data_IF_972087460644
#
_entry.id   IF_972087460644
#
_cell.length_a   1.000
_cell.length_b   1.000
_cell.length_c   1.000
_cell.angle_alpha   90.00
_cell.angle_beta   90.00
_cell.angle_gamma   90.00
#
_symmetry.space_group_name_H-M   'P 1'
#
loop_
_entity.id
_entity.type
_entity.pdbx_description
1 polymer ?
#
# COMPACT_ATOMS: atom_id res chain seq x y z
N UNK A 1 4.56 38.30 1.61
CA UNK A 1 5.14 37.07 2.30
C UNK A 1 5.50 36.41 1.55
N UNK A 2 6.92 36.10 1.57
CA UNK A 2 7.59 35.17 0.82
C UNK A 2 7.42 33.71 1.46
N UNK A 3 6.31 32.47 0.75
CA UNK A 3 5.93 31.24 1.53
C UNK A 3 7.13 30.61 1.35
N UNK A 4 8.17 30.67 0.50
CA UNK A 4 9.57 29.90 0.29
C UNK A 4 10.31 29.84 1.34
N UNK A 5 10.32 30.99 2.27
CA UNK A 5 11.48 30.98 3.68
C UNK A 5 10.62 30.37 4.64
N UNK A 6 9.04 29.96 4.83
CA UNK A 6 8.65 29.00 5.81
C UNK A 6 8.35 27.29 5.54
N UNK A 7 8.50 27.20 3.99
CA UNK A 7 8.05 26.09 3.06
C UNK A 7 9.20 24.71 4.29
N UNK A 8 8.68 23.56 5.10
CA UNK A 8 10.02 22.95 5.27
C UNK A 8 10.99 22.61 4.23
N UNK A 9 11.62 21.83 4.04
CA UNK A 9 12.97 21.60 2.92
C UNK A 9 12.62 20.36 2.37
N UNK A 10 11.15 19.25 3.04
CA UNK A 10 11.01 18.23 2.30
C UNK A 10 10.08 18.77 0.98
N UNK A 11 8.90 19.78 1.45
CA UNK A 11 8.39 20.63 -0.20
C UNK A 11 9.38 20.40 -1.38
N UNK A 12 10.81 20.56 -1.36
CA UNK A 12 11.56 21.01 -2.32
C UNK A 12 11.16 19.51 -3.23
N UNK A 13 11.26 18.21 -2.55
CA UNK A 13 11.23 17.03 -3.03
C UNK A 13 9.25 16.52 -3.50
N UNK A 14 8.35 17.48 -2.82
CA UNK A 14 6.98 17.10 -3.02
C UNK A 14 6.74 17.93 -4.47
N UNK A 15 6.48 17.04 -5.88
CA UNK A 15 6.01 17.86 -6.55
C UNK A 15 4.17 17.05 -6.62
N UNK A 16 3.98 18.48 -7.25
CA UNK A 16 3.02 17.95 -7.84
C UNK A 16 2.56 16.15 -8.53
N UNK A 17 1.36 15.61 -8.98
CA UNK A 17 1.46 14.31 -9.39
C UNK A 17 1.46 14.67 -11.09
N UNK A 18 2.34 14.41 -11.89
CA UNK A 18 2.57 14.39 -13.58
C UNK A 18 0.75 13.93 -14.03
N UNK A 19 0.38 12.74 -13.23
CA UNK A 19 -0.92 12.09 -13.39
C UNK A 19 -1.58 12.87 -13.41
N UNK A 20 -1.81 13.76 -12.22
CA UNK A 20 -3.17 14.63 -11.87
C UNK A 20 -2.77 15.92 -12.96
N UNK A 21 -2.08 16.30 -13.65
CA UNK A 21 -1.93 17.64 -14.48
C UNK A 21 -2.39 16.77 -16.26
N UNK A 22 -2.32 15.52 -16.31
CA UNK A 22 -2.93 14.98 -17.46
C UNK A 22 -4.74 14.62 -17.05
N UNK A 23 -5.04 14.33 -16.14
CA UNK A 23 -6.05 14.12 -15.60
C UNK A 23 -7.32 15.44 -16.09
N UNK A 24 -6.71 16.72 -16.00
CA UNK A 24 -7.14 17.57 -15.99
C UNK A 24 -7.67 18.01 -17.44
N UNK A 25 -6.45 17.03 -18.68
CA UNK A 25 -7.54 17.03 -19.84
C UNK A 25 -8.67 15.83 -20.14
N UNK A 26 -9.13 15.48 -19.20
CA UNK A 26 -10.13 14.40 -18.98
C UNK A 26 -11.39 15.47 -19.22
N UNK A 27 -11.46 16.30 -18.90
CA UNK A 27 -12.45 17.16 -18.98
C UNK A 27 -12.94 17.67 -20.37
N UNK A 28 -12.52 17.04 -21.22
CA UNK A 28 -12.42 17.45 -23.06
C UNK A 28 -13.35 16.29 -23.24
N UNK A 29 -14.51 16.04 -23.66
CA UNK A 29 -15.26 15.24 -24.45
C UNK A 29 -14.69 14.76 -25.84
N UNK A 30 -14.02 15.31 -25.90
CA UNK A 30 -13.31 14.54 -27.21
C UNK A 30 -12.03 13.90 -27.27
N UNK A 31 -11.59 13.58 -26.04
CA UNK A 31 -10.22 13.20 -25.14
C UNK A 31 -10.57 11.22 -25.30
N UNK A 32 -10.59 10.73 -25.45
CA UNK A 32 -10.44 9.10 -25.33
C UNK A 32 -9.42 8.61 -24.60
N UNK A 33 -9.14 8.63 -23.06
CA UNK A 33 -8.18 9.01 -22.38
C UNK A 33 -7.34 7.50 -21.78
N UNK A 34 -6.18 6.98 -22.08
CA UNK A 34 -5.44 5.53 -21.41
C UNK A 34 -4.53 5.89 -21.01
N UNK A 35 -4.71 7.60 -19.71
CA UNK A 35 -3.60 8.16 -18.78
C UNK A 35 -4.02 7.34 -17.18
N UNK A 36 -5.62 7.40 -17.81
CA UNK A 36 -5.67 6.38 -15.63
C UNK A 36 -6.84 6.04 -15.64
N UNK A 37 -6.67 4.47 -14.71
CA UNK A 37 -7.80 3.38 -14.40
C UNK A 37 -8.72 4.28 -13.74
N UNK A 38 -9.59 4.85 -14.28
CA UNK A 38 -10.66 5.52 -13.48
C UNK A 38 -11.66 4.55 -13.71
N UNK A 39 -12.82 4.18 -12.43
CA UNK A 39 -13.41 2.93 -12.97
C UNK A 39 -14.81 3.80 -13.38
N UNK A 40 -15.61 3.23 -14.47
CA UNK A 40 -16.83 3.55 -14.76
C UNK A 40 -17.76 4.05 -14.21
N UNK A 41 -17.90 4.95 -14.10
CA UNK A 41 -18.74 5.91 -12.63
C UNK A 41 -20.43 5.41 -12.78
N UNK A 42 -21.18 4.44 -13.95
CA UNK A 42 -22.38 4.30 -13.95
C UNK A 42 -22.19 2.60 -13.55
N UNK A 43 -21.15 2.09 -13.69
CA UNK A 43 -21.18 1.05 -12.71
C UNK A 43 -21.05 1.05 -11.23
N UNK A 44 -21.21 2.20 -10.73
CA UNK A 44 -21.16 2.34 -9.28
C UNK A 44 -22.28 1.91 -8.56
N UNK A 45 -22.46 1.20 -7.71
CA UNK A 45 -23.88 0.36 -7.04
C UNK A 45 -24.47 1.59 -5.92
N UNK A 46 -24.65 2.90 -6.51
CA UNK A 46 -25.40 4.28 -6.26
C UNK A 46 -26.21 3.82 -4.65
N UNK A 47 -27.45 2.80 -5.99
CA UNK A 47 -28.70 3.09 -4.54
C UNK A 47 -28.05 1.76 -3.38
N UNK A 48 -27.48 0.52 -3.70
CA UNK A 48 -26.92 -0.13 -2.50
C UNK A 48 -26.34 0.73 -1.46
N UNK A 49 -25.42 1.98 -1.88
CA UNK A 49 -24.50 2.91 -1.00
C UNK A 49 -25.63 3.69 0.20
N UNK A 50 -27.16 4.25 -1.20
CA UNK A 50 -28.00 4.96 -0.18
C UNK A 50 -28.27 4.08 0.70
N UNK A 51 -28.66 3.07 0.48
CA UNK A 51 -29.40 2.21 1.59
C UNK A 51 -28.47 1.69 2.55
N UNK A 52 -27.71 1.66 2.62
CA UNK A 52 -26.45 1.58 3.43
C UNK A 52 -26.31 2.55 4.51
N UNK A 53 -26.15 3.59 3.80
CA UNK A 53 -26.07 5.45 4.63
C UNK A 53 -27.35 5.27 5.57
N UNK A 54 -28.86 4.96 5.02
CA UNK A 54 -29.74 5.39 5.52
C UNK A 54 -29.91 4.07 6.85
N UNK A 55 -29.34 3.31 6.78
CA UNK A 55 -29.68 2.18 7.62
C UNK A 55 -28.30 2.50 8.80
N UNK A 56 -27.51 3.20 8.63
CA UNK A 56 -26.69 3.50 9.50
C UNK A 56 -27.15 4.63 10.32
N UNK A 57 -27.87 5.91 9.51
CA UNK A 57 -28.42 6.93 10.76
C UNK A 57 -29.42 6.96 10.84
N UNK A 58 -30.54 5.68 10.72
CA UNK A 58 -31.65 5.27 10.79
C UNK A 58 -31.75 4.33 11.97
N UNK A 59 -30.77 3.91 12.09
CA UNK A 59 -31.09 2.58 13.34
C UNK A 59 -30.87 3.05 14.62
N UNK A 60 -30.67 2.09 15.83
CA UNK A 60 -29.88 2.30 16.82
C UNK A 60 -29.12 2.62 17.24
N UNK A 61 -28.15 2.49 16.14
CA UNK A 61 -26.36 2.81 16.15
C UNK A 61 -26.41 4.38 15.21
N UNK A 62 -27.35 5.24 15.04
CA UNK A 62 -27.28 6.60 14.31
C UNK A 62 -26.33 7.53 15.10
N UNK A 63 -26.32 7.47 16.43
CA UNK A 63 -25.44 8.22 17.18
C UNK A 63 -23.88 7.96 17.08
N UNK A 64 -23.48 6.51 16.86
CA UNK A 64 -22.38 6.12 17.14
C UNK A 64 -21.45 6.33 15.49
N UNK A 65 -22.73 6.10 14.54
CA UNK A 65 -22.09 6.65 12.75
C UNK A 65 -21.70 7.62 12.47
N UNK A 66 -21.88 8.98 13.61
CA UNK A 66 -21.30 10.25 13.50
C UNK A 66 -20.58 10.76 14.79
N UNK A 67 -20.21 9.96 15.56
CA UNK A 67 -19.29 10.29 16.78
C UNK A 67 -18.10 9.89 16.53
N UNK A 68 -17.16 10.29 17.44
CA UNK A 68 -15.75 9.82 17.63
C UNK A 68 -15.43 8.75 17.54
N UNK A 69 -14.54 8.21 17.16
CA UNK A 69 -14.08 6.78 16.92
C UNK A 69 -12.77 6.09 17.45
N UNK A 70 -12.50 4.88 18.05
CA UNK A 70 -10.68 5.26 18.39
C UNK A 70 -9.94 5.07 17.05
N UNK A 71 -8.78 5.45 17.38
CA UNK A 71 -7.64 5.75 16.59
C UNK A 71 -7.13 4.57 15.04
N UNK A 72 -7.48 3.34 15.87
CA UNK A 72 -7.02 1.88 14.91
C UNK A 72 -8.73 2.34 13.87
N UNK A 73 -9.74 3.07 14.00
CA UNK A 73 -10.52 2.70 13.30
C UNK A 73 -12.11 1.98 14.16
N UNK A 74 -13.07 1.88 12.99
CA UNK A 74 -14.63 1.04 13.87
C UNK A 74 -14.78 -0.38 14.15
N UNK A 75 -14.18 -0.40 15.33
CA UNK A 75 -14.08 -1.77 15.25
C UNK A 75 -15.34 -3.13 14.69
N UNK A 76 -16.35 -2.78 14.42
CA UNK A 76 -17.04 -4.30 13.84
C UNK A 76 -16.65 -4.17 12.01
N UNK A 77 -16.11 -3.00 11.62
CA UNK A 77 -15.26 -3.03 10.02
C UNK A 77 -13.80 -3.73 10.18
N UNK A 78 -13.36 -3.83 11.38
CA UNK A 78 -12.01 -4.25 11.67
C UNK A 78 -12.41 -5.74 12.36
N UNK A 79 -13.32 -6.04 12.75
CA UNK A 79 -13.61 -7.66 13.04
C UNK A 79 -14.35 -8.22 11.98
N UNK A 80 -14.68 -7.65 11.00
CA UNK A 80 -15.22 -8.12 9.30
C UNK A 80 -13.83 -8.23 8.54
N UNK A 81 -12.85 -7.31 8.91
CA UNK A 81 -11.33 -7.51 8.33
C UNK A 81 -10.71 -8.61 8.53
N UNK A 82 -10.70 -9.04 10.07
CA UNK A 82 -10.44 -10.64 10.41
C UNK A 82 -10.58 -11.66 9.82
N UNK A 83 -12.01 -11.63 9.61
CA UNK A 83 -12.52 -12.64 8.41
C UNK A 83 -11.89 -12.88 7.21
N UNK A 84 -12.08 -11.70 6.68
CA UNK A 84 -11.79 -11.46 5.15
C UNK A 84 -10.16 -11.43 4.93
N UNK A 85 -9.42 -11.23 5.97
CA UNK A 85 -7.82 -11.62 5.95
C UNK A 85 -7.50 -12.86 6.20
N UNK A 86 -8.32 -13.95 7.47
CA UNK A 86 -8.20 -14.79 7.61
C UNK A 86 -8.52 -15.67 6.14
N UNK A 87 -9.50 -15.66 5.43
CA UNK A 87 -10.13 -16.29 4.03
C UNK A 87 -8.89 -15.97 3.15
N UNK A 88 -7.63 -15.59 3.42
CA UNK A 88 -6.48 -15.11 2.33
C UNK A 88 -5.26 -15.81 3.00
N UNK A 89 -5.44 -16.72 4.10
CA UNK A 89 -4.44 -17.06 4.86
C UNK A 89 -3.54 -16.32 5.69
N UNK A 90 -4.25 -15.12 6.12
CA UNK A 90 -3.79 -14.11 6.89
C UNK A 90 -4.49 -14.23 8.42
N UNK A 91 -4.61 -15.10 9.43
CA UNK A 91 -5.15 -15.34 10.15
C UNK A 91 -4.48 -14.00 11.42
N UNK A 92 -5.15 -13.29 12.06
CA UNK A 92 -4.86 -11.84 12.81
C UNK A 92 -5.93 -11.77 13.50
N UNK A 93 -6.15 -11.20 15.00
CA UNK A 93 -6.81 -10.55 15.57
C UNK A 93 -7.23 -8.81 14.83
N UNK A 94 -8.37 -8.43 15.96
CA UNK A 94 -8.55 -7.00 15.62
C UNK A 94 -7.65 -6.18 15.79
N UNK A 95 -7.06 -6.43 16.81
CA UNK A 95 -5.75 -5.58 16.99
C UNK A 95 -4.84 -5.29 15.98
N UNK A 96 -4.04 -6.36 15.08
CA UNK A 96 -3.94 -6.35 14.28
C UNK A 96 -3.97 -5.49 12.87
N UNK A 97 -5.10 -4.69 12.77
CA UNK A 97 -5.62 -3.77 12.00
C UNK A 97 -5.99 -2.50 12.29
N UNK A 98 -5.55 -1.65 11.39
CA UNK A 98 -5.66 -0.50 11.33
C UNK A 98 -6.67 0.35 10.61
N UNK A 99 -7.39 0.91 10.67
CA UNK A 99 -8.29 1.27 8.89
C UNK A 99 -7.78 2.96 8.95
N UNK A 100 -7.47 3.07 7.81
CA UNK A 100 -6.58 4.21 7.12
C UNK A 100 -7.64 5.04 6.15
N UNK A 101 -7.29 5.98 5.72
CA UNK A 101 -8.10 6.83 4.47
C UNK A 101 -7.47 6.16 3.16
N UNK A 102 -7.85 5.15 2.58
CA UNK A 102 -7.08 4.39 2.17
C UNK A 102 -5.87 4.12 2.13
N UNK A 103 -5.22 3.08 1.38
CA UNK A 103 -4.15 2.47 1.49
C UNK A 103 -3.45 3.83 1.40
N UNK A 104 -3.00 4.70 0.49
CA UNK A 104 -2.17 5.89 0.21
C UNK A 104 -1.56 6.62 1.75
N UNK A 105 -2.79 6.87 2.58
CA UNK A 105 -2.09 7.26 3.87
C UNK A 105 -1.99 6.29 5.11
N UNK A 106 -1.97 5.04 4.66
CA UNK A 106 -0.90 3.63 5.35
C UNK A 106 0.53 3.90 4.59
N UNK A 107 0.51 4.16 3.59
CA UNK A 107 2.10 4.47 2.96
C UNK A 107 2.30 5.23 3.47
N UNK A 108 1.75 7.28 3.41
CA UNK A 108 2.53 7.58 4.39
C UNK A 108 2.68 7.50 6.08
N UNK A 109 1.79 6.94 6.36
CA UNK A 109 2.48 6.21 7.89
C UNK A 109 3.47 5.78 8.14
N UNK A 110 3.52 4.46 6.96
CA UNK A 110 4.68 3.57 6.87
C UNK A 110 5.86 4.60 6.76
N UNK A 111 5.79 5.29 5.86
CA UNK A 111 6.96 6.30 5.41
C UNK A 111 7.24 7.25 6.88
N UNK A 112 6.44 8.08 7.47
CA UNK A 112 6.95 8.87 8.04
C UNK A 112 7.12 8.02 9.63
N UNK A 113 6.76 6.22 9.80
CA UNK A 113 7.45 5.57 11.27
C UNK A 113 8.61 5.02 10.60
N UNK A 114 8.97 4.77 9.12
CA UNK A 114 10.01 3.83 9.08
C UNK A 114 11.11 4.76 8.43
N UNK A 115 11.32 5.60 8.06
CA UNK A 115 12.31 6.82 7.16
C UNK A 115 13.09 7.63 7.79
N UNK A 116 14.28 7.60 8.02
CA UNK A 116 15.37 8.83 8.45
C UNK A 116 15.25 9.62 6.73
N UNK A 117 15.91 10.35 6.91
CA UNK A 117 15.97 11.54 5.71
C UNK A 117 17.82 10.39 4.99
N UNK A 118 17.96 9.91 4.18
CA UNK A 118 18.92 9.37 3.71
C UNK A 118 18.85 7.79 3.65
N UNK A 119 17.77 7.45 4.50
CA UNK A 119 17.82 5.65 4.27
C UNK A 119 16.98 5.46 2.92
N UNK A 120 17.38 3.71 2.61
CA UNK A 120 17.19 3.32 1.85
C UNK A 120 15.70 2.53 1.63
N UNK A 121 14.73 2.95 0.87
CA UNK A 121 13.66 1.94 0.48
C UNK A 121 13.84 1.14 -0.63
N UNK A 122 13.70 -0.64 -0.83
CA UNK A 122 13.64 -1.27 -1.66
C UNK A 122 12.41 -1.04 -2.54
N UNK A 123 12.58 -0.75 -4.38
CA UNK A 123 11.45 -0.47 -4.67
C UNK A 123 11.26 -1.16 -6.35
N UNK A 124 10.47 -2.34 -6.32
CA UNK A 124 10.25 -2.59 -7.69
C UNK A 124 10.08 -1.93 -9.12
N UNK A 125 10.79 -1.85 -9.88
CA UNK A 125 10.71 -0.92 -11.01
C UNK A 125 10.45 -1.34 -12.71
N UNK A 126 9.64 -0.23 -13.11
CA UNK A 126 8.58 0.57 -12.78
C UNK A 126 7.85 0.04 -11.35
N UNK A 127 7.64 0.85 -10.50
CA UNK A 127 6.65 1.23 -9.28
C UNK A 127 5.57 2.23 -9.07
N UNK A 128 4.19 2.11 -8.41
CA UNK A 128 3.30 2.74 -8.20
C UNK A 128 4.01 4.34 -8.02
N UNK A 129 3.93 5.28 -8.66
CA UNK A 129 3.97 6.37 -8.52
C UNK A 129 3.48 7.56 -7.30
N UNK A 130 2.11 6.82 -6.61
CA UNK A 130 1.70 7.28 -5.21
C UNK A 130 2.51 6.68 -4.06
N UNK A 131 2.69 5.86 -3.91
CA UNK A 131 4.02 5.56 -3.69
C UNK A 131 5.44 6.26 -3.30
N UNK A 132 5.38 6.34 -4.28
CA UNK A 132 7.01 6.96 -4.16
C UNK A 132 6.97 8.21 -3.88
N UNK A 133 5.76 9.09 -4.21
CA UNK A 133 4.99 10.28 -3.62
C UNK A 133 4.96 10.13 -1.98
N UNK A 134 4.22 9.73 -1.84
CA UNK A 134 3.98 9.22 -0.10
C UNK A 134 5.54 9.15 0.60
N UNK A 135 6.17 8.10 0.36
CA UNK A 135 8.06 7.95 0.56
C UNK A 135 8.93 9.31 0.66
N UNK A 136 8.64 9.62 -0.61
CA UNK A 136 9.61 11.27 -0.56
C UNK A 136 9.36 12.31 -0.04
N UNK A 137 8.31 12.10 0.98
CA UNK A 137 7.98 13.57 1.89
C UNK A 137 9.27 13.47 2.91
N UNK A 138 9.65 11.92 2.96
CA UNK A 138 10.34 11.54 4.30
C UNK A 138 12.05 11.63 4.23
N UNK A 139 11.94 11.93 2.63
CA UNK A 139 14.06 11.89 1.93
C UNK A 139 14.39 10.91 1.84
N UNK A 140 13.67 9.60 1.60
CA UNK A 140 14.59 8.56 1.60
C UNK A 140 15.74 8.64 -0.23
N UNK A 141 16.24 7.67 -0.37
CA UNK A 141 16.52 6.69 -1.59
C UNK A 141 16.08 5.41 -1.77
N UNK A 142 16.05 5.60 -3.29
CA UNK A 142 15.16 4.39 -3.71
C UNK A 142 16.20 3.69 -4.47
N UNK A 143 16.51 2.32 -3.96
CA UNK A 143 17.13 1.26 -4.80
C UNK A 143 15.90 0.47 -5.57
N UNK A 144 16.53 -0.07 -7.02
CA UNK A 144 15.99 -1.19 -7.22
C UNK A 144 15.79 -2.66 -7.37
N UNK A 145 14.49 -2.95 -6.57
CA UNK A 145 14.51 -4.43 -6.16
C UNK A 145 14.13 -5.31 -7.49
N UNK A 146 14.49 -6.23 -7.76
CA UNK A 146 14.31 -7.28 -8.41
C UNK A 146 13.89 -8.65 -8.21
N UNK A 147 12.55 -8.82 -7.57
CA UNK A 147 12.36 -10.29 -6.90
C UNK A 147 12.33 -11.58 -7.56
N UNK A 148 12.65 -11.21 -9.26
CA UNK A 148 12.33 -12.52 -9.89
C UNK A 148 13.82 -12.72 -10.32
N UNK A 149 14.90 -12.01 -9.53
CA UNK A 149 16.50 -12.30 -9.92
C UNK A 149 16.67 -13.56 -9.37
N UNK A 150 17.61 -14.22 -10.58
CA UNK A 150 18.69 -15.06 -10.10
C UNK A 150 19.93 -15.10 -9.34
N UNK A 151 19.65 -14.04 -8.57
CA UNK A 151 21.21 -13.38 -7.96
C UNK A 151 20.66 -14.12 -6.66
N UNK A 152 22.11 -15.16 -5.82
CA UNK A 152 22.10 -15.24 -4.63
C UNK A 152 21.23 -13.83 -3.53
N UNK A 153 20.52 -13.74 -2.47
CA UNK A 153 19.84 -13.42 -2.22
C UNK A 153 20.82 -12.34 -1.05
N UNK A 154 21.92 -13.24 -0.49
CA UNK A 154 23.21 -12.49 0.24
C UNK A 154 23.95 -11.80 -0.12
N UNK A 155 24.20 -11.79 -1.47
CA UNK A 155 25.01 -10.99 -2.53
C UNK A 155 24.14 -9.76 -2.51
N UNK A 156 22.87 -10.27 -2.99
CA UNK A 156 21.96 -9.20 -3.36
C UNK A 156 22.15 -7.98 -1.90
N UNK A 157 21.24 -8.81 -0.61
CA UNK A 157 21.75 -7.96 0.36
C UNK A 157 23.11 -7.47 0.73
N UNK A 158 24.18 -7.60 0.87
CA UNK A 158 25.31 -7.38 0.88
C UNK A 158 25.69 -5.82 0.17
N UNK A 159 25.39 -6.09 -1.04
CA UNK A 159 24.89 -4.84 -1.89
C UNK A 159 23.96 -3.51 -1.86
N UNK A 160 22.96 -3.75 -1.46
CA UNK A 160 21.84 -2.65 -0.97
C UNK A 160 22.60 -2.19 0.56
N UNK A 161 23.27 -2.59 1.60
CA UNK A 161 23.29 -2.78 2.87
C UNK A 161 24.57 -1.22 2.52
N UNK A 162 25.76 -2.05 1.59
CA UNK A 162 26.88 -1.40 1.31
C UNK A 162 26.42 0.00 0.59
N UNK A 163 25.50 0.20 -0.18
CA UNK A 163 24.87 1.07 -1.13
C UNK A 163 24.09 1.83 0.03
N UNK A 164 23.22 1.56 0.86
CA UNK A 164 22.89 3.12 2.12
C UNK A 164 23.99 3.09 2.81
N UNK A 165 24.83 2.37 3.16
CA UNK A 165 25.84 2.55 4.44
C UNK A 165 26.83 4.03 3.42
N UNK A 166 27.17 3.70 2.31
CA UNK A 166 28.22 4.73 2.08
C UNK A 166 27.17 5.90 1.53
N UNK A 167 25.58 6.21 1.65
CA UNK A 167 25.26 7.34 1.38
C UNK A 167 24.72 7.94 3.14
N UNK A 168 25.02 7.28 3.97
CA UNK A 168 25.06 7.56 5.36
C UNK A 168 23.39 7.50 5.84
N UNK A 169 22.84 6.33 5.27
CA UNK A 169 21.29 5.74 5.87
C UNK A 169 21.93 4.00 5.93
N UNK A 170 20.44 3.52 5.99
CA UNK A 170 20.43 1.89 5.63
C UNK A 170 19.12 1.75 5.22
N UNK A 171 19.29 0.22 4.70
CA UNK A 171 17.95 -0.39 3.98
C UNK A 171 16.56 -0.45 5.44
N UNK A 172 15.69 0.05 4.82
CA UNK A 172 14.54 -0.14 6.01
C UNK A 172 13.41 -0.67 5.81
N UNK A 173 12.87 -0.70 4.68
CA UNK A 173 11.91 -1.70 3.99
C UNK A 173 12.19 -2.56 2.28
N UNK A 174 11.20 -3.20 2.00
CA UNK A 174 11.09 -3.41 0.45
C UNK A 174 9.53 -3.20 0.68
N UNK A 175 9.02 -2.30 -0.57
CA UNK A 175 8.23 -1.82 -1.03
C UNK A 175 7.75 -3.16 -2.39
N UNK A 176 6.85 -3.55 -2.32
CA UNK A 176 5.74 -4.48 -3.07
C UNK A 176 4.54 -4.46 -3.63
N UNK A 177 4.27 -4.57 -4.74
CA UNK A 177 2.98 -4.53 -5.63
C UNK A 177 3.17 -6.30 -5.77
N UNK A 178 2.39 -6.71 -5.22
CA UNK A 178 2.45 -8.28 -5.54
C UNK A 178 1.19 -8.86 -6.85
N UNK A 179 0.30 -8.23 -6.86
CA UNK A 179 -0.37 -9.08 -7.78
C UNK A 179 -0.43 -7.49 -8.52
N UNK A 180 -0.77 -7.62 -9.68
CA UNK A 180 -1.32 -6.91 -10.76
C UNK A 180 -0.76 -5.43 -10.79
N UNK A 181 0.55 -5.55 -10.12
CA UNK A 181 1.42 -4.27 -9.87
C UNK A 181 1.01 -2.82 -11.26
N UNK A 182 1.08 -1.68 -10.55
CA UNK A 182 1.00 -0.90 -11.51
C UNK A 182 2.43 -0.15 -11.30
N UNK A 183 2.82 0.02 -13.10
CA UNK A 183 2.20 0.30 -14.11
C UNK A 183 2.22 -1.14 -14.94
N UNK A 184 3.41 -1.81 -14.33
CA UNK A 184 3.29 -3.35 -15.41
C UNK A 184 1.86 -4.08 -15.96
N UNK A 185 1.60 -4.11 -14.59
CA UNK A 185 0.39 -5.76 -14.28
C UNK A 185 0.76 -6.86 -14.31
N UNK A 186 2.19 -7.17 -13.93
CA UNK A 186 3.01 -7.98 -13.36
C UNK A 186 2.11 -8.58 -11.80
N UNK A 187 2.15 -9.74 -11.71
CA UNK A 187 2.08 -10.93 -10.48
C UNK A 187 3.30 -11.29 -9.89
N UNK A 188 3.73 -11.48 -9.03
CA UNK A 188 4.59 -12.09 -8.66
C UNK A 188 4.38 -13.46 -8.39
N UNK A 189 5.00 -14.47 -9.09
CA UNK A 189 5.34 -15.82 -8.54
C UNK A 189 5.50 -16.18 -6.86
N UNK A 190 4.95 -17.34 -6.53
CA UNK A 190 5.44 -17.51 -5.48
C UNK A 190 7.38 -17.49 -5.06
N UNK A 191 7.85 -18.20 -5.99
CA UNK A 191 9.43 -18.16 -5.54
C UNK A 191 9.72 -16.54 -5.65
N UNK A 192 9.31 -15.89 -6.58
CA UNK A 192 9.76 -14.25 -6.02
C UNK A 192 9.13 -13.87 -4.79
N UNK A 193 8.13 -13.88 -4.21
CA UNK A 193 7.69 -13.50 -3.02
C UNK A 193 8.31 -13.92 -1.85
N UNK A 194 9.05 -15.28 -1.85
CA UNK A 194 10.14 -15.89 -1.36
C UNK A 194 11.12 -15.30 -0.79
N UNK A 195 11.54 -14.64 -2.21
CA UNK A 195 12.67 -14.50 -2.18
C UNK A 195 13.11 -12.98 -1.64
N UNK A 196 11.84 -12.03 -2.01
CA UNK A 196 11.29 -11.12 -0.92
C UNK A 196 11.60 -11.10 0.00
N UNK A 197 11.41 -11.96 1.17
CA UNK A 197 11.39 -12.61 2.20
C UNK A 197 12.31 -12.86 2.88
N UNK A 198 13.16 -13.80 2.55
CA UNK A 198 14.54 -13.93 2.62
C UNK A 198 15.62 -13.27 2.41
N UNK A 199 15.19 -11.37 1.47
CA UNK A 199 15.96 -10.76 1.08
C UNK A 199 15.40 -9.78 2.87
N UNK A 200 14.16 -9.71 2.95
CA UNK A 200 13.78 -9.06 3.93
C UNK A 200 14.41 -9.35 5.55
N UNK A 201 14.21 -10.71 5.63
CA UNK A 201 14.90 -11.59 6.77
C UNK A 201 16.81 -11.23 6.40
N UNK A 202 17.61 -11.38 5.66
CA UNK A 202 18.64 -11.32 5.50
C UNK A 202 18.85 -9.99 6.38
N UNK A 203 18.46 -8.64 5.25
CA UNK A 203 18.46 -7.43 5.59
C UNK A 203 17.74 -6.68 7.06
N UNK A 204 17.44 -7.46 8.11
CA UNK A 204 16.70 -7.01 9.11
C UNK A 204 15.62 -6.11 8.70
N UNK A 205 14.65 -6.34 7.36
CA UNK A 205 14.07 -5.33 7.04
C UNK A 205 12.47 -5.22 7.41
N UNK A 206 11.30 -3.96 6.84
CA UNK A 206 10.14 -4.73 7.00
C UNK A 206 9.62 -5.27 5.24
N UNK A 207 8.69 -5.35 5.05
CA UNK A 207 8.28 -5.54 3.98
C UNK A 207 6.79 -4.81 3.88
N UNK A 208 6.86 -4.14 3.01
CA UNK A 208 5.38 -3.16 2.48
C UNK A 208 4.72 -3.98 1.31
N UNK A 209 3.80 -4.51 1.63
CA UNK A 209 2.97 -5.38 0.69
C UNK A 209 1.72 -4.35 0.16
N UNK A 210 1.48 -3.78 -0.90
CA UNK A 210 0.49 -3.33 -1.43
C UNK A 210 -0.44 -3.44 -2.37
N UNK A 211 -1.82 -4.30 -1.86
CA UNK A 211 -2.46 -5.59 -2.30
C UNK A 211 -3.45 -4.66 -3.10
N UNK A 212 -3.67 -3.59 -3.31
CA UNK A 212 -4.72 -2.64 -3.79
C UNK A 212 -5.93 -3.12 -5.33
N UNK A 213 -5.25 -4.19 -5.81
CA UNK A 213 -5.48 -4.71 -6.53
C UNK A 213 -5.11 -6.42 -6.63
N UNK A 214 -5.23 -7.05 -5.73
CA UNK A 214 -4.94 -8.36 -5.22
C UNK A 214 -6.64 -8.99 -5.31
N UNK A 215 -7.40 -8.44 -4.98
CA UNK A 215 -9.27 -8.70 -5.64
C UNK A 215 -9.42 -9.01 -6.97
N UNK A 216 -8.71 -8.35 -7.63
CA UNK A 216 -9.22 -8.38 -9.01
C UNK A 216 -8.82 -9.09 -10.20
N UNK A 217 -8.88 -10.78 -9.45
CA UNK A 217 -7.97 -11.52 -10.46
C UNK A 217 -9.47 -12.05 -11.00
N UNK A 218 -8.99 -12.48 -12.58
CA UNK A 218 -10.20 -12.51 -13.19
C UNK A 218 -10.26 -14.11 -13.88
N UNK A 219 -8.74 -14.48 -13.50
CA UNK A 219 -8.35 -15.60 -14.62
C UNK A 219 -7.28 -15.96 -13.54
N UNK A 220 -6.79 -17.56 -13.55
CA UNK A 220 -5.61 -18.01 -13.19
C UNK A 220 -6.03 -17.87 -11.11
N UNK A 221 -5.30 -19.26 -10.76
CA UNK A 221 -4.88 -19.34 -9.42
C UNK A 221 -4.30 -18.43 -8.76
N UNK A 222 -5.66 -17.75 -7.28
CA UNK A 222 -4.46 -16.95 -6.76
C UNK A 222 -3.10 -17.13 -5.77
N UNK A 223 -2.19 -16.21 -5.71
CA UNK A 223 -0.68 -16.45 -4.87
C UNK A 223 -1.47 -16.07 -3.91
N UNK A 224 -0.46 -16.66 -2.49
CA UNK A 224 -0.92 -16.56 -1.06
C UNK A 224 0.17 -15.19 -0.84
N UNK A 225 -0.16 -14.33 -0.24
CA UNK A 225 0.43 -12.94 -0.16
C UNK A 225 1.48 -13.46 0.77
N UNK A 226 2.27 -12.45 0.58
CA UNK A 226 3.64 -11.97 1.29
C UNK A 226 3.56 -12.74 2.79
N UNK A 227 2.53 -11.59 3.42
CA UNK A 227 2.11 -12.14 4.91
C UNK A 227 2.17 -12.89 5.26
N UNK A 228 0.98 -13.60 4.61
CA UNK A 228 0.88 -14.99 4.45
C UNK A 228 1.68 -16.11 4.60
N UNK A 229 2.57 -16.00 3.90
CA UNK A 229 3.87 -16.79 3.45
C UNK A 229 4.80 -16.75 4.68
N UNK A 230 4.93 -15.32 5.11
CA UNK A 230 5.59 -14.59 6.16
C UNK A 230 5.13 -15.69 7.58
N UNK A 231 3.89 -15.77 7.92
CA UNK A 231 2.74 -16.19 9.10
C UNK A 231 3.24 -17.38 9.22
N UNK A 232 3.28 -18.40 7.63
CA UNK A 232 3.63 -19.98 7.82
C UNK A 232 4.89 -20.37 8.21
N UNK A 233 5.41 -19.32 7.73
CA UNK A 233 7.21 -19.79 7.90
C UNK A 233 7.38 -19.35 10.00
N UNK A 234 6.76 -17.90 10.53
CA UNK A 234 7.00 -17.76 11.96
C UNK A 234 6.04 -17.93 12.91
N UNK A 235 4.86 -18.65 12.37
CA UNK A 235 4.53 -19.14 13.53
C UNK A 235 2.72 -18.60 13.74
N UNK A 236 2.87 -16.98 13.96
CA UNK A 236 2.50 -15.57 14.38
C UNK A 236 2.93 -14.55 13.53
N UNK A 237 1.61 -14.39 13.58
CA UNK A 237 1.35 -12.72 12.47
C UNK A 237 2.26 -11.57 13.29
N UNK A 238 2.60 -11.58 15.19
CA UNK A 238 3.25 -10.65 15.81
C UNK A 238 4.40 -11.31 15.54
N UNK A 239 5.25 -12.36 15.37
CA UNK A 239 6.68 -12.53 14.79
C UNK A 239 7.07 -11.97 13.30
N UNK A 240 5.81 -11.24 12.37
CA UNK A 240 6.07 -11.05 11.14
C UNK A 240 6.40 -9.77 11.21
N UNK A 241 7.32 -9.09 10.01
CA UNK A 241 7.32 -8.01 9.20
C UNK A 241 6.87 -7.29 8.15
N UNK A 242 6.45 -8.21 7.09
CA UNK A 242 4.95 -8.03 6.40
C UNK A 242 3.98 -6.93 7.15
N UNK A 243 4.23 -5.90 5.98
CA UNK A 243 2.66 -5.10 6.44
C UNK A 243 2.19 -5.29 5.38
N UNK A 244 0.20 -5.55 5.77
CA UNK A 244 -0.41 -5.81 4.20
C UNK A 244 -0.98 -4.38 4.39
N UNK A 245 -1.22 -4.09 3.09
CA UNK A 245 -1.87 -3.13 2.86
C UNK A 245 -2.99 -2.79 1.88
N UNK A 246 -4.22 -2.91 2.16
CA UNK A 246 -5.48 -3.01 1.81
C UNK A 246 -6.01 -1.84 1.54
N UNK A 247 -6.87 -2.32 0.08
CA UNK A 247 -7.86 -1.05 -0.41
C UNK A 247 -9.43 -0.95 -0.80
N UNK A 248 -10.47 -0.54 -0.67
CA UNK A 248 -11.84 -0.81 -1.00
C UNK A 248 -11.56 -0.14 -2.06
N UNK A 249 -10.74 1.02 -2.60
CA UNK A 249 -10.71 1.61 -3.38
C UNK A 249 -11.03 1.14 -5.16
N UNK A 250 -10.92 -0.34 -5.20
CA UNK A 250 -11.11 -0.75 -6.42
C UNK A 250 -11.82 -1.89 -6.58
N UNK A 251 -12.61 -2.38 -5.28
CA UNK A 251 -13.86 -3.24 -5.04
C UNK A 251 -15.17 -2.22 -4.81
N UNK A 252 -14.79 -1.68 -4.05
CA UNK A 252 -16.10 -1.15 -3.76
C UNK A 252 -16.12 0.65 -4.43
N UNK A 253 -15.91 1.50 -4.35
CA UNK A 253 -15.70 2.71 -4.90
C UNK A 253 -14.20 3.75 -4.25
N UNK A 254 -13.35 4.24 -5.10
CA UNK A 254 -12.24 4.93 -4.76
C UNK A 254 -12.78 5.96 -3.41
N UNK A 255 -13.95 7.38 -4.00
CA UNK A 255 -14.01 8.37 -3.39
C UNK A 255 -14.70 7.75 -1.57
N UNK A 256 -14.97 6.43 -0.91
CA UNK A 256 -14.81 6.05 0.11
C UNK A 256 -14.08 6.66 1.17
N UNK A 257 -12.64 6.57 0.46
CA UNK A 257 -11.18 6.65 0.88
C UNK A 257 -10.63 5.64 2.34
N UNK A 258 -11.68 4.84 2.45
CA UNK A 258 -10.97 3.67 2.89
C UNK A 258 -10.11 2.70 2.74
N UNK A 259 -9.61 2.19 3.37
CA UNK A 259 -7.95 1.17 3.66
C UNK A 259 -8.24 0.86 4.91
N UNK A 260 -7.14 -0.31 4.57
CA UNK A 260 -5.73 -0.87 6.08
C UNK A 260 -4.67 -1.17 6.08
N UNK A 261 -3.89 -1.43 7.12
CA UNK A 261 -3.01 -2.04 6.88
C UNK A 261 -2.94 -3.14 8.65
#
# INVERSE_FOLDING_TARGET
>A
MDWQSVLAERTGRMKASEIRELLKLLDQPEIISFAGGIPDPALFPTQAFRDAMDAALTGPSAGIALQYSVSEGYRPLRAWLVDYMAAMGVPCDVDNILITSGSQQALDYLGKLLIDPRDTALVTWPTYMGALGAFNAYQPRFDRLNPASNRPVADAAADFAKAATEQGGRVKFAYVTADFANPTGETLGLSAREAVLDLADTLDIAVIEDAAYQALRYDGEPVAPIQALEIARKGDIEACRTIYCGSFSKTLSPGLRVGWM
#
